data_IF_842002920735
#
_entry.id   IF_842002920735
#
_cell.length_a   1.000
_cell.length_b   1.000
_cell.length_c   1.000
_cell.angle_alpha   90.00
_cell.angle_beta   90.00
_cell.angle_gamma   90.00
#
_symmetry.space_group_name_H-M   'P 1'
#
loop_
_entity.id
_entity.type
_entity.pdbx_description
1 polymer ?
#
# COMPACT_ATOMS: atom_id res chain seq x y z
N UNK A 1 24.85 3.16 -22.00
CA UNK A 1 23.18 3.35 -22.49
C UNK A 1 22.41 2.32 -22.56
N UNK A 2 21.24 2.24 -21.37
CA UNK A 2 20.29 1.18 -21.05
C UNK A 2 19.11 1.94 -21.88
N UNK A 3 19.01 1.48 -23.09
CA UNK A 3 17.75 1.96 -23.74
C UNK A 3 16.64 0.94 -23.09
N UNK A 4 15.98 2.02 -22.14
CA UNK A 4 14.81 1.86 -21.24
C UNK A 4 13.48 1.27 -21.43
N UNK A 5 13.30 -0.16 -21.54
CA UNK A 5 11.75 -0.68 -21.81
C UNK A 5 10.82 -0.49 -20.89
N UNK A 6 9.64 0.29 -21.03
CA UNK A 6 8.92 0.94 -20.06
C UNK A 6 9.16 0.82 -18.62
N UNK A 7 10.15 2.99 -18.46
CA UNK A 7 9.41 3.50 -17.54
C UNK A 7 8.40 3.26 -17.32
N UNK A 8 7.31 3.11 -16.81
CA UNK A 8 5.83 3.93 -16.28
C UNK A 8 5.83 5.37 -16.12
N UNK A 9 5.22 5.81 -16.22
CA UNK A 9 5.31 7.18 -16.52
C UNK A 9 5.33 7.55 -15.23
N UNK A 10 5.28 9.01 -14.86
CA UNK A 10 5.68 9.56 -12.95
C UNK A 10 3.90 9.79 -13.09
N UNK A 11 3.05 9.62 -14.19
CA UNK A 11 1.40 9.74 -13.87
C UNK A 11 1.06 8.69 -12.79
N UNK A 12 1.70 7.16 -14.25
CA UNK A 12 1.01 5.95 -13.70
C UNK A 12 1.07 5.72 -12.50
N UNK A 13 2.85 6.01 -12.03
CA UNK A 13 3.14 5.50 -10.46
C UNK A 13 2.44 6.59 -9.66
N UNK A 14 1.84 7.72 -9.81
CA UNK A 14 1.09 8.54 -9.06
C UNK A 14 -0.35 8.38 -9.14
N UNK A 15 -0.89 7.17 -10.28
CA UNK A 15 -2.04 6.91 -10.11
C UNK A 15 -2.48 5.54 -9.70
N UNK A 16 -1.17 4.56 -9.05
CA UNK A 16 -1.47 3.06 -8.58
C UNK A 16 -1.28 3.70 -7.19
N UNK A 17 -0.57 4.98 -6.89
CA UNK A 17 -0.25 5.20 -5.54
C UNK A 17 -1.69 5.42 -4.79
N UNK A 18 -2.38 6.37 -5.67
CA UNK A 18 -3.87 6.80 -5.39
C UNK A 18 -4.62 5.45 -5.10
N UNK A 19 -4.71 4.99 -5.77
CA UNK A 19 -5.32 3.15 -6.42
C UNK A 19 -4.99 2.68 -4.83
N UNK A 20 -3.99 2.39 -4.93
CA UNK A 20 -3.41 1.59 -2.96
C UNK A 20 -4.02 2.49 -2.14
N UNK A 21 -4.11 4.12 -1.89
CA UNK A 21 -4.23 4.74 -1.13
C UNK A 21 -5.93 4.30 -0.89
N UNK A 22 -6.62 4.40 -1.71
CA UNK A 22 -8.21 3.94 -1.71
C UNK A 22 -8.73 2.71 -1.28
N UNK A 23 -7.73 2.01 -1.79
CA UNK A 23 -7.54 0.43 -1.19
C UNK A 23 -7.68 0.13 0.02
N UNK A 24 -6.40 0.98 0.72
CA UNK A 24 -6.38 0.58 2.13
C UNK A 24 -7.11 1.33 2.47
N UNK A 25 -8.14 2.59 2.21
CA UNK A 25 -9.22 3.20 3.18
C UNK A 25 -10.36 2.43 2.76
N UNK A 26 -10.59 1.70 2.04
CA UNK A 26 -12.33 0.21 2.11
C UNK A 26 -11.36 -0.58 3.09
N UNK A 27 -10.00 -0.81 3.21
CA UNK A 27 -10.03 -1.91 4.16
C UNK A 27 -10.05 -1.74 5.60
N UNK A 28 -9.88 -0.32 6.13
CA UNK A 28 -9.28 0.39 6.99
C UNK A 28 -10.89 0.53 7.51
N UNK A 29 -11.94 0.67 6.86
CA UNK A 29 -13.83 1.07 7.17
C UNK A 29 -14.01 -0.12 6.91
N UNK A 30 -13.65 -1.46 6.40
CA UNK A 30 -14.01 -2.32 6.74
C UNK A 30 -14.42 -3.44 7.98
N UNK A 31 -12.98 -2.39 8.58
CA UNK A 31 -12.67 -3.12 9.63
C UNK A 31 -13.12 -2.40 11.11
N UNK A 32 -14.21 -1.08 10.50
CA UNK A 32 -14.69 -0.27 10.88
C UNK A 32 -13.73 0.62 11.87
N UNK A 33 -12.60 0.94 11.24
CA UNK A 33 -11.89 1.99 12.05
C UNK A 33 -11.61 3.75 11.80
N UNK A 34 -11.61 4.45 11.97
CA UNK A 34 -11.36 5.96 12.24
C UNK A 34 -9.88 5.74 11.26
N UNK A 35 -9.26 6.72 10.97
CA UNK A 35 -7.93 6.84 10.48
C UNK A 35 -6.86 7.01 12.15
N UNK A 36 -7.93 7.78 13.26
CA UNK A 36 -6.93 7.75 14.05
C UNK A 36 -6.62 6.45 15.00
N UNK A 37 -8.04 5.36 14.92
CA UNK A 37 -8.07 4.34 15.24
C UNK A 37 -6.82 3.22 14.54
N UNK A 38 -6.49 2.93 13.23
CA UNK A 38 -5.81 2.41 12.63
C UNK A 38 -4.35 3.21 12.88
N UNK A 39 -4.32 4.33 12.97
CA UNK A 39 -2.75 4.80 13.44
C UNK A 39 -2.20 4.51 14.87
N UNK A 40 -3.26 4.31 15.60
CA UNK A 40 -3.28 3.83 17.10
C UNK A 40 -2.55 2.35 16.66
N UNK A 41 -3.34 1.72 15.94
CA UNK A 41 -2.92 0.16 16.05
C UNK A 41 -1.78 -0.22 15.46
N UNK A 42 -1.24 0.43 14.64
CA UNK A 42 -0.04 0.46 13.59
C UNK A 42 1.36 1.30 14.43
N UNK A 43 0.91 1.48 15.63
CA UNK A 43 2.19 2.50 15.85
C UNK A 43 2.76 3.28 15.44
N UNK A 44 2.26 4.40 14.75
CA UNK A 44 2.32 5.77 14.51
C UNK A 44 2.04 7.04 14.94
N UNK A 45 3.15 7.37 15.64
CA UNK A 45 2.46 8.72 16.90
C UNK A 45 2.37 9.87 16.00
N UNK A 46 1.86 9.57 14.13
CA UNK A 46 1.36 10.77 13.48
C UNK A 46 0.04 10.02 12.55
N UNK A 47 -0.76 10.81 13.02
CA UNK A 47 -2.40 9.93 12.03
C UNK A 47 -2.47 10.41 11.13
N UNK A 48 -1.44 12.21 10.63
CA UNK A 48 -1.31 12.98 9.24
C UNK A 48 -0.82 11.36 8.59
N UNK A 49 0.03 10.27 8.83
CA UNK A 49 0.43 9.21 7.82
C UNK A 49 -0.42 8.44 7.08
N UNK A 50 -1.40 8.22 7.93
CA UNK A 50 -2.73 7.39 7.92
C UNK A 50 -3.81 8.14 6.32
N UNK A 51 -3.42 9.66 6.40
CA UNK A 51 -4.62 10.64 5.45
C UNK A 51 -3.40 10.41 3.91
N UNK A 52 -2.12 10.74 4.31
CA UNK A 52 -0.79 11.06 3.54
C UNK A 52 -0.92 9.62 2.69
N UNK A 53 -1.39 8.18 2.59
CA UNK A 53 -1.05 7.25 2.08
C UNK A 53 -2.68 6.91 1.71
N UNK A 54 -4.08 7.18 2.32
CA UNK A 54 -5.04 7.13 1.74
C UNK A 54 -5.27 7.80 0.37
N UNK A 55 -4.54 9.57 0.53
CA UNK A 55 -4.50 10.13 -0.98
C UNK A 55 -3.11 9.81 -1.65
N UNK A 56 -2.65 8.66 -1.87
CA UNK A 56 -1.38 8.51 -2.54
C UNK A 56 -0.38 9.50 -2.27
N UNK A 57 0.16 10.11 -1.26
CA UNK A 57 0.94 10.68 -1.10
C UNK A 57 2.04 9.94 0.20
N UNK A 58 2.98 8.66 -0.27
CA UNK A 58 3.23 8.00 0.53
C UNK A 58 3.05 6.62 -0.35
N UNK A 59 3.81 6.18 0.96
CA UNK A 59 4.12 4.30 0.80
C UNK A 59 4.44 3.92 2.03
N UNK A 60 3.18 2.85 2.64
CA UNK A 60 3.75 1.81 3.60
C UNK A 60 5.03 1.25 3.74
N UNK A 61 6.26 1.66 5.28
CA UNK A 61 7.56 1.12 4.56
C UNK A 61 6.83 -0.37 4.85
N UNK A 62 8.00 -1.28 4.20
CA UNK A 62 8.27 -2.28 4.17
C UNK A 62 8.18 -3.26 5.82
N UNK A 63 8.98 -2.83 6.57
CA UNK A 63 8.92 -3.24 8.42
C UNK A 63 7.73 -2.81 9.08
N UNK A 64 6.82 -2.36 8.40
CA UNK A 64 5.27 -2.20 8.82
C UNK A 64 4.27 -2.93 8.18
N UNK A 65 4.51 -3.99 7.52
CA UNK A 65 3.71 -4.37 6.94
C UNK A 65 2.79 -5.00 8.04
N UNK A 66 3.67 -5.98 8.40
CA UNK A 66 2.89 -6.86 9.34
C UNK A 66 1.93 -6.24 10.35
N UNK A 67 2.62 -4.99 11.09
CA UNK A 67 1.20 -4.50 11.38
C UNK A 67 0.16 -3.92 10.89
N UNK A 68 0.32 -3.48 9.62
CA UNK A 68 -0.33 -3.09 9.01
C UNK A 68 -1.81 -3.85 8.95
N UNK A 69 -0.92 -5.65 8.33
CA UNK A 69 -1.73 -6.56 8.06
C UNK A 69 -2.50 -6.88 8.85
N UNK A 70 -1.82 -6.81 10.64
CA UNK A 70 -2.63 -6.95 11.60
C UNK A 70 -4.05 -6.63 12.22
N UNK A 71 -3.47 -4.61 12.03
CA UNK A 71 -4.34 -3.60 12.27
C UNK A 71 -5.91 -4.05 11.10
N UNK A 72 -4.95 -4.10 10.15
CA UNK A 72 -6.61 -4.22 8.75
C UNK A 72 -7.40 -5.82 9.10
N UNK A 73 -6.52 -6.58 9.97
CA UNK A 73 -7.30 -8.23 9.96
C UNK A 73 -7.16 -8.97 8.60
N UNK A 74 -6.03 -9.16 8.43
CA UNK A 74 -5.58 -9.78 6.77
C UNK A 74 -4.58 -10.68 7.57
N UNK A 75 -4.03 -11.36 6.62
CA UNK A 75 -3.05 -12.33 6.89
C UNK A 75 -1.55 -11.41 6.45
N UNK A 76 -0.76 -11.44 6.92
CA UNK A 76 0.63 -10.35 6.28
C UNK A 76 1.19 -10.99 4.76
N UNK A 77 0.80 -12.18 4.31
CA UNK A 77 1.09 -12.19 3.15
C UNK A 77 0.48 -12.19 1.83
N UNK A 78 -1.44 -12.53 2.49
CA UNK A 78 -2.16 -11.29 1.35
C UNK A 78 -2.10 -9.86 1.10
N UNK A 79 -1.46 -9.48 2.84
CA UNK A 79 -1.83 -8.10 2.86
C UNK A 79 -0.19 -7.16 2.06
N UNK A 80 0.94 -8.27 1.81
CA UNK A 80 1.97 -7.58 0.87
C UNK A 80 1.60 -7.79 -0.77
N UNK A 81 1.11 -9.07 -1.01
CA UNK A 81 0.76 -9.46 -1.92
C UNK A 81 0.02 -8.16 -3.13
N UNK A 82 -1.22 -7.92 -2.20
CA UNK A 82 -2.08 -7.09 -2.47
C UNK A 82 -1.55 -5.70 -2.78
N UNK A 83 -0.60 -5.32 -1.91
CA UNK A 83 -0.03 -3.94 -1.82
C UNK A 83 1.15 -3.78 -2.43
N UNK A 84 1.71 -4.96 -2.68
CA UNK A 84 2.62 -4.78 -4.10
C UNK A 84 2.37 -4.75 -5.14
N UNK A 85 0.65 -5.21 -5.49
CA UNK A 85 0.44 -4.77 -6.93
C UNK A 85 -0.10 -3.14 -7.38
N UNK A 86 0.70 -2.43 -6.54
CA UNK A 86 0.34 -1.23 -6.87
C UNK A 86 1.72 -0.40 -6.38
N UNK A 87 2.60 -0.82 -5.59
CA UNK A 87 3.70 -0.14 -4.77
C UNK A 87 5.29 -0.45 -6.06
N UNK A 88 4.76 -1.62 -6.18
CA UNK A 88 5.64 -2.02 -7.24
C UNK A 88 5.41 -3.51 -8.14
N UNK A 89 4.32 -3.06 -9.24
CA UNK A 89 3.73 -4.01 -9.89
C UNK A 89 4.77 -5.18 -10.90
N UNK A 90 6.12 -4.76 -11.24
CA UNK A 90 7.13 -5.41 -11.98
C UNK A 90 7.27 -6.85 -10.81
N UNK A 91 7.69 -6.30 -9.46
CA UNK A 91 7.86 -7.12 -8.56
C UNK A 91 6.53 -8.51 -8.47
N UNK A 92 5.69 -7.51 -8.07
CA UNK A 92 4.21 -8.63 -8.22
C UNK A 92 4.37 -9.34 -9.20
N UNK A 93 4.36 -8.98 -10.57
CA UNK A 93 4.00 -9.77 -11.82
C UNK A 93 5.23 -11.04 -11.75
N UNK A 94 6.62 -10.94 -11.52
CA UNK A 94 7.55 -11.73 -11.52
C UNK A 94 7.42 -12.81 -10.03
N UNK A 95 6.94 -12.32 -8.91
CA UNK A 95 6.35 -13.22 -7.44
C UNK A 95 5.06 -13.39 -8.09
N UNK A 96 4.09 -13.49 -8.57
CA UNK A 96 2.90 -14.08 -8.89
C UNK A 96 2.23 -13.86 -9.92
N UNK A 97 2.29 -13.43 -11.22
CA UNK A 97 2.10 -13.57 -12.39
C UNK A 97 2.80 -14.54 -13.36
N UNK A 98 2.46 -15.85 -13.08
CA UNK A 98 3.30 -16.60 -13.91
C UNK A 98 2.30 -16.37 -16.10
N UNK A 99 3.27 -16.56 -16.59
CA UNK A 99 3.15 -15.99 -17.98
C UNK A 99 1.96 -16.98 -19.07
#
# INVERSE_FOLDING_TARGET
>A
MYGNPQRRSANDVQELRRAAGRWLKQRREACNLSQRDLSTLVGTDYYTFISQLETGRGRIPPDRYRAWAEALQMDPKEFVRQILRFYDPATYEILFEDA
#
